data_IF_178690939806
#
_entry.id   IF_178690939806
#
_cell.length_a   1.000
_cell.length_b   1.000
_cell.length_c   1.000
_cell.angle_alpha   90.00
_cell.angle_beta   90.00
_cell.angle_gamma   90.00
#
_symmetry.space_group_name_H-M   'P 1'
#
loop_
_entity.id
_entity.type
_entity.pdbx_description
1 polymer ?
#
# COMPACT_ATOMS: atom_id res chain seq x y z
N UNK A 1 -31.39 54.40 -9.67
CA UNK A 1 -30.65 53.27 -9.34
C UNK A 1 -29.85 52.46 -10.40
N UNK A 2 -28.60 52.99 -10.26
CA UNK A 2 -27.57 52.54 -11.41
C UNK A 2 -26.65 51.32 -10.45
N UNK A 3 -26.98 50.07 -10.63
CA UNK A 3 -26.37 48.68 -10.34
C UNK A 3 -25.95 48.18 -11.14
N UNK A 4 -26.22 47.56 -12.56
CA UNK A 4 -25.75 46.88 -13.32
C UNK A 4 -24.50 46.92 -13.57
N UNK A 5 -24.48 48.28 -14.21
CA UNK A 5 -22.76 48.26 -15.06
C UNK A 5 -21.12 48.19 -14.61
N UNK A 6 -21.34 48.76 -13.17
CA UNK A 6 -20.28 48.55 -11.92
C UNK A 6 -19.94 47.18 -11.42
N UNK A 7 -21.16 46.32 -11.56
CA UNK A 7 -20.98 45.17 -11.46
C UNK A 7 -20.17 44.34 -12.38
N UNK A 8 -20.61 44.39 -13.84
CA UNK A 8 -19.63 44.22 -14.87
C UNK A 8 -18.02 44.41 -14.87
N UNK A 9 -17.65 45.68 -14.32
CA UNK A 9 -16.60 46.17 -14.45
C UNK A 9 -15.46 46.25 -13.14
N UNK A 10 -16.43 45.60 -11.92
CA UNK A 10 -15.41 44.76 -11.52
C UNK A 10 -15.15 43.66 -11.14
N UNK A 11 -15.84 42.39 -12.25
CA UNK A 11 -15.19 40.91 -12.29
C UNK A 11 -14.53 41.68 -13.46
N UNK A 12 -14.71 42.01 -14.52
CA UNK A 12 -13.33 42.40 -15.27
C UNK A 12 -11.95 42.93 -14.82
N UNK A 13 -12.09 43.60 -13.56
CA UNK A 13 -10.84 44.32 -13.07
C UNK A 13 -10.22 43.06 -12.37
N UNK A 14 -11.46 41.77 -11.70
CA UNK A 14 -10.71 41.28 -11.01
C UNK A 14 -9.67 39.74 -11.70
N UNK A 15 -10.24 39.75 -13.11
CA UNK A 15 -9.69 38.58 -13.96
C UNK A 15 -8.53 39.42 -14.55
N UNK A 16 -8.16 40.52 -14.30
CA UNK A 16 -6.36 40.79 -14.77
C UNK A 16 -5.50 41.34 -13.41
N UNK A 17 -6.24 41.15 -12.31
CA UNK A 17 -5.82 40.96 -10.89
C UNK A 17 -5.17 39.75 -10.11
N UNK A 18 -5.91 38.56 -11.19
CA UNK A 18 -4.98 37.50 -10.90
C UNK A 18 -4.27 36.94 -11.75
N UNK A 19 -3.21 37.42 -12.11
CA UNK A 19 -2.06 36.98 -13.24
C UNK A 19 -0.71 36.99 -12.11
N UNK A 20 -1.26 35.96 -10.55
CA UNK A 20 0.02 35.73 -9.80
C UNK A 20 0.23 34.00 -10.46
N UNK A 21 1.14 34.16 -11.51
CA UNK A 21 1.52 32.88 -11.70
C UNK A 21 2.59 32.32 -10.86
N UNK A 22 1.89 31.25 -9.72
CA UNK A 22 2.61 30.64 -8.45
C UNK A 22 3.71 29.71 -9.59
N UNK A 23 5.04 29.64 -8.72
CA UNK A 23 5.78 28.83 -9.45
C UNK A 23 5.42 27.52 -8.57
N UNK A 24 4.93 26.98 -9.41
CA UNK A 24 4.39 25.41 -8.52
C UNK A 24 5.88 24.88 -8.71
N UNK A 25 6.25 24.54 -7.81
CA UNK A 25 7.87 24.05 -7.65
C UNK A 25 7.46 22.25 -8.52
N UNK A 26 8.55 21.92 -9.27
CA UNK A 26 8.53 20.97 -9.54
C UNK A 26 8.16 19.73 -8.80
N UNK A 27 7.13 19.20 -8.88
CA UNK A 27 6.71 17.74 -7.97
C UNK A 27 7.47 17.40 -7.46
N UNK A 28 7.44 16.80 -6.39
CA UNK A 28 8.27 16.11 -5.49
C UNK A 28 8.15 15.04 -6.12
N UNK A 29 8.86 14.30 -7.08
CA UNK A 29 9.07 12.88 -7.18
C UNK A 29 8.72 11.81 -6.25
N UNK A 30 7.69 11.09 -6.03
CA UNK A 30 7.48 10.43 -5.12
C UNK A 30 9.00 9.64 -5.41
N UNK A 31 9.31 8.99 -4.30
CA UNK A 31 11.07 7.97 -4.60
C UNK A 31 10.19 7.52 -4.88
N UNK A 32 11.01 6.40 -5.84
CA UNK A 32 10.79 5.76 -7.30
C UNK A 32 10.32 4.35 -6.13
N UNK A 33 9.11 3.69 -6.49
CA UNK A 33 8.42 2.99 -5.90
C UNK A 33 9.69 1.53 -6.10
N UNK A 34 10.25 1.67 -5.04
CA UNK A 34 11.56 0.77 -4.33
C UNK A 34 11.14 -0.69 -5.31
N UNK A 35 11.66 -0.95 -6.75
CA UNK A 35 11.41 -1.99 -7.55
C UNK A 35 11.91 -3.36 -6.16
N UNK A 36 10.47 -4.03 -6.09
CA UNK A 36 10.32 -4.95 -5.37
C UNK A 36 11.79 -6.17 -5.38
N UNK A 37 12.99 -5.95 -4.43
CA UNK A 37 13.65 -6.79 -4.47
C UNK A 37 13.75 -8.13 -4.51
N UNK A 38 14.47 -8.97 -5.11
CA UNK A 38 14.45 -10.38 -5.57
C UNK A 38 14.41 -11.27 -3.90
N UNK A 39 14.70 -10.24 -3.17
CA UNK A 39 14.69 -10.68 -1.51
C UNK A 39 13.40 -10.82 -1.05
N UNK A 40 12.62 -9.77 -1.32
CA UNK A 40 10.92 -9.97 -0.70
C UNK A 40 10.32 -10.61 -1.77
N UNK A 41 10.55 -10.73 -3.05
CA UNK A 41 9.62 -11.57 -3.82
C UNK A 41 9.84 -13.06 -3.32
N UNK A 42 11.17 -13.56 -2.56
CA UNK A 42 11.22 -14.82 -1.40
C UNK A 42 11.00 -15.48 -0.54
N UNK A 43 10.75 -13.90 0.28
CA UNK A 43 10.36 -13.86 1.32
C UNK A 43 8.53 -13.87 1.37
N UNK A 44 8.22 -13.00 0.88
CA UNK A 44 7.00 -13.40 0.29
C UNK A 44 6.22 -14.88 -0.31
N UNK A 45 7.12 -15.70 -1.01
CA UNK A 45 6.91 -16.73 -1.09
C UNK A 45 7.03 -18.23 -0.08
N UNK A 46 7.77 -18.03 0.52
CA UNK A 46 8.08 -18.46 1.91
C UNK A 46 7.16 -18.09 2.82
N UNK A 47 6.33 -16.73 3.25
CA UNK A 47 5.40 -16.49 4.15
C UNK A 47 3.97 -17.49 3.77
N UNK A 48 3.94 -17.70 2.52
CA UNK A 48 2.64 -18.11 1.81
C UNK A 48 2.60 -19.99 1.88
N UNK A 49 4.04 -20.41 1.49
CA UNK A 49 4.32 -21.75 1.66
C UNK A 49 4.54 -21.98 3.23
N UNK A 50 4.63 -21.32 4.40
CA UNK A 50 4.40 -21.53 5.90
C UNK A 50 2.97 -21.72 6.26
N UNK A 51 2.58 -20.58 5.44
CA UNK A 51 0.83 -20.72 5.93
C UNK A 51 -0.32 -21.55 5.07
N UNK A 52 0.33 -22.48 3.78
CA UNK A 52 0.12 -23.61 3.22
C UNK A 52 0.07 -24.59 4.11
N UNK A 53 1.42 -24.99 4.80
CA UNK A 53 1.17 -26.07 5.87
C UNK A 53 0.86 -25.84 7.05
N UNK A 54 0.33 -24.66 8.04
CA UNK A 54 -0.05 -24.12 9.35
C UNK A 54 -1.33 -24.23 9.02
N UNK A 55 -1.94 -24.10 7.74
CA UNK A 55 -3.13 -23.80 7.67
C UNK A 55 -3.99 -24.24 6.39
N UNK A 56 -3.30 -25.49 6.09
CA UNK A 56 -3.66 -26.36 4.88
C UNK A 56 -5.24 -26.54 4.39
N UNK A 57 -6.26 -26.62 5.24
CA UNK A 57 -7.85 -26.51 4.75
C UNK A 57 -8.12 -25.60 4.40
N UNK A 58 -7.84 -24.10 5.12
CA UNK A 58 -8.43 -22.83 5.05
C UNK A 58 -7.50 -22.27 3.81
N UNK A 59 -6.58 -22.70 3.69
CA UNK A 59 -5.61 -22.08 2.86
C UNK A 59 -6.12 -22.37 1.04
N UNK A 60 -6.73 -23.53 0.68
CA UNK A 60 -7.05 -24.25 -0.34
C UNK A 60 -8.42 -23.86 -0.41
N UNK A 61 -9.30 -23.96 0.44
CA UNK A 61 -10.49 -23.04 0.33
C UNK A 61 -10.50 -21.30 0.21
N UNK A 62 -9.39 -20.76 0.54
CA UNK A 62 -9.05 -19.49 0.14
C UNK A 62 -8.79 -19.09 -0.93
N UNK A 63 -7.26 -20.30 -1.56
CA UNK A 63 -6.75 -19.83 -2.85
C UNK A 63 -7.16 -20.67 -3.67
N UNK A 64 -8.28 -20.83 -4.03
CA UNK A 64 -8.31 -22.62 -4.92
C UNK A 64 -7.64 -22.34 -6.36
N UNK A 65 -7.64 -20.78 -6.65
CA UNK A 65 -6.99 -20.77 -8.49
C UNK A 65 -5.76 -19.87 -7.94
N UNK A 66 -4.80 -20.65 -8.62
CA UNK A 66 -3.44 -20.16 -8.61
C UNK A 66 -2.97 -19.16 -9.30
N UNK A 67 -3.96 -18.49 -10.34
CA UNK A 67 -3.66 -17.25 -10.87
C UNK A 67 -4.00 -15.91 -9.94
N UNK A 68 -5.52 -16.19 -9.52
CA UNK A 68 -5.63 -15.59 -8.20
C UNK A 68 -4.65 -15.43 -6.87
N UNK A 69 -3.87 -16.73 -6.66
CA UNK A 69 -2.85 -16.65 -5.89
C UNK A 69 -1.54 -16.12 -6.40
N UNK A 70 -1.33 -15.99 -7.40
CA UNK A 70 -0.22 -14.80 -7.88
C UNK A 70 -0.08 -13.64 -7.83
N UNK A 71 -1.82 -13.19 -7.92
CA UNK A 71 -2.16 -12.37 -7.80
C UNK A 71 -2.13 -11.29 -6.46
N UNK A 72 -2.53 -12.09 -5.34
CA UNK A 72 -2.82 -11.55 -4.16
C UNK A 72 -1.35 -11.52 -3.80
N UNK A 73 -0.27 -12.92 -3.90
CA UNK A 73 1.29 -12.68 -3.24
C UNK A 73 2.08 -11.16 -4.04
N UNK A 74 1.17 -10.71 -5.12
CA UNK A 74 1.61 -9.39 -5.98
C UNK A 74 1.31 -8.19 -4.81
N UNK A 75 -0.17 -8.25 -4.51
CA UNK A 75 -0.94 -7.42 -3.68
C UNK A 75 -0.10 -6.86 -2.13
N UNK A 76 0.26 -8.61 -1.53
CA UNK A 76 1.59 -8.55 -0.31
C UNK A 76 2.45 -8.08 -0.43
N UNK A 77 3.20 -8.59 -1.77
CA UNK A 77 4.58 -7.81 -1.83
C UNK A 77 4.50 -6.17 -1.52
N UNK A 78 3.67 -6.24 -3.03
CA UNK A 78 3.61 -4.07 -2.65
C UNK A 78 3.58 -3.69 -1.65
N UNK A 79 2.24 -4.38 -0.66
CA UNK A 79 2.19 -3.81 0.36
C UNK A 79 3.07 -3.86 1.39
N UNK A 80 3.48 -4.85 1.85
CA UNK A 80 4.92 -5.38 2.75
C UNK A 80 6.16 -4.85 1.95
N UNK A 81 6.82 -4.18 1.09
CA UNK A 81 7.84 -3.62 0.50
C UNK A 81 8.52 -3.06 1.14
N UNK A 82 7.63 -1.71 2.38
CA UNK A 82 8.67 -1.24 3.31
C UNK A 82 9.25 -1.91 4.32
N UNK A 83 8.49 -2.64 4.77
CA UNK A 83 9.38 -3.59 5.83
C UNK A 83 10.53 -4.62 5.14
N UNK A 84 11.32 -4.51 6.13
CA UNK A 84 12.84 -5.56 5.89
C UNK A 84 12.46 -6.82 5.79
N UNK A 85 12.97 -7.42 4.74
CA UNK A 85 12.90 -8.89 4.78
C UNK A 85 12.41 -10.02 5.73
N UNK A 86 13.62 -9.75 7.07
CA UNK A 86 13.73 -10.31 8.37
C UNK A 86 12.52 -9.64 9.18
N UNK A 87 11.90 -8.68 9.11
CA UNK A 87 10.69 -7.85 9.97
C UNK A 87 9.46 -8.91 9.04
N UNK A 88 9.38 -9.33 8.03
CA UNK A 88 8.52 -9.79 7.41
C UNK A 88 8.39 -11.40 7.69
N UNK A 89 9.38 -12.15 7.81
CA UNK A 89 9.66 -13.30 7.89
C UNK A 89 9.26 -13.42 9.90
N UNK A 90 9.73 -12.98 10.91
CA UNK A 90 9.60 -12.51 12.32
C UNK A 90 7.94 -12.22 12.45
N UNK A 91 7.32 -11.59 11.46
CA UNK A 91 5.81 -11.08 11.87
C UNK A 91 4.93 -12.61 11.18
N UNK A 92 5.07 -12.66 10.12
CA UNK A 92 4.36 -14.15 9.68
C UNK A 92 4.84 -15.03 10.82
N UNK A 93 5.76 -15.95 11.29
CA UNK A 93 5.52 -16.70 12.36
C UNK A 93 5.32 -16.45 13.24
N UNK A 94 5.65 -14.63 13.55
CA UNK A 94 4.45 -14.41 15.03
C UNK A 94 2.78 -14.78 14.78
N UNK A 95 2.83 -13.82 13.96
CA UNK A 95 0.86 -14.71 13.33
C UNK A 95 0.81 -16.07 13.03
N UNK A 96 1.28 -16.51 12.98
CA UNK A 96 0.80 -18.47 12.67
C UNK A 96 1.27 -18.90 14.50
N UNK A 97 2.08 -18.13 15.33
CA UNK A 97 1.96 -18.83 16.83
C UNK A 97 0.37 -17.70 17.32
N UNK A 98 0.07 -16.96 16.98
CA UNK A 98 -1.08 -16.13 17.71
C UNK A 98 -2.02 -15.82 16.98
N UNK A 99 -2.05 -16.53 15.73
CA UNK A 99 -3.63 -16.82 14.92
C UNK A 99 -4.22 -18.02 14.79
N UNK A 100 -5.24 -18.23 14.95
CA UNK A 100 -6.10 -19.72 15.48
C UNK A 100 -6.36 -19.98 13.72
N UNK A 101 -6.30 -19.11 12.68
CA UNK A 101 -7.55 -18.69 11.31
C UNK A 101 -6.02 -18.18 10.55
N UNK A 102 -5.93 -18.65 9.07
CA UNK A 102 -5.14 -18.25 8.37
C UNK A 102 -5.10 -16.37 8.43
N UNK A 103 -3.68 -16.21 8.62
CA UNK A 103 -3.77 -14.57 8.63
C UNK A 103 -4.16 -13.71 7.09
N UNK A 104 -4.72 -12.92 7.82
CA UNK A 104 -5.36 -11.39 6.76
C UNK A 104 -3.38 -10.62 6.30
N UNK A 105 -3.88 -10.06 5.16
CA UNK A 105 -3.21 -9.08 4.89
C UNK A 105 -3.04 -8.26 6.32
N UNK A 106 -3.88 -7.28 6.97
CA UNK A 106 -4.04 -6.42 7.72
C UNK A 106 -3.43 -7.12 9.31
N UNK A 107 -3.51 -8.30 9.50
CA UNK A 107 -3.32 -9.10 10.48
C UNK A 107 -1.53 -9.31 10.25
N UNK A 108 -1.29 -9.40 9.33
CA UNK A 108 0.39 -9.56 8.87
C UNK A 108 1.15 -7.93 9.09
N UNK A 109 0.38 -6.99 8.97
CA UNK A 109 0.99 -5.55 9.24
C UNK A 109 0.92 -5.89 10.97
N UNK A 110 -0.03 -5.85 11.51
CA UNK A 110 0.11 -5.87 13.00
C UNK A 110 1.43 -6.98 13.60
N UNK A 111 1.45 -8.05 13.01
CA UNK A 111 2.55 -9.14 13.33
C UNK A 111 3.72 -8.24 13.14
N UNK A 112 4.03 -7.90 11.95
CA UNK A 112 5.49 -7.29 11.19
C UNK A 112 5.86 -5.71 11.98
N UNK A 113 4.76 -5.13 12.60
CA UNK A 113 4.89 -3.75 13.96
C UNK A 113 5.21 -4.46 15.23
N UNK A 114 4.83 -5.53 15.69
CA UNK A 114 4.71 -5.98 17.00
C UNK A 114 6.13 -6.86 17.11
N UNK A 115 6.98 -7.61 15.87
CA UNK A 115 8.36 -8.27 15.47
C UNK A 115 9.72 -7.43 16.29
N UNK A 116 9.00 -6.10 16.23
CA UNK A 116 9.87 -5.02 16.48
C UNK A 116 10.24 -4.83 18.08
N UNK A 117 9.66 -4.95 18.46
CA UNK A 117 9.72 -5.28 20.19
C UNK A 117 10.87 -6.22 20.89
#
# INVERSE_FOLDING_TARGET
MPHSRDLLQRVAREREASKTTSPTPPGRTEPPHRAATEAHIETINQVFALFRLNYHNQYYAAFPDAQQLKQIKKLWLDSLGDYPVEQILRGARHAIEHSEYLPTLNRMHECCQQGLA
#
